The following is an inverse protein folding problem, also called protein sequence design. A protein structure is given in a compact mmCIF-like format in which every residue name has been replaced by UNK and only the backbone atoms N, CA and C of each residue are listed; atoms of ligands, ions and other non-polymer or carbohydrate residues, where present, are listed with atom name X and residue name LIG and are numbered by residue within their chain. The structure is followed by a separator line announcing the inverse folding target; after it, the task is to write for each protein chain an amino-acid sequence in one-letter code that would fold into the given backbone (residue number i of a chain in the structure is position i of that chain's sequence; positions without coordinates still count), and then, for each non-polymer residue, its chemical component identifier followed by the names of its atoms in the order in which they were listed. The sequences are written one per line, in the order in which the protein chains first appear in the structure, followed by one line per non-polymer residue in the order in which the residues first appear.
data_IF_934292382254
#
_entry.id   IF_934292382254
#
_cell.length_a   1.000
_cell.length_b   1.000
_cell.length_c   1.000
_cell.angle_alpha   90.00
_cell.angle_beta   90.00
_cell.angle_gamma   90.00
#
_symmetry.space_group_name_H-M   'P 1'
#
loop_
_entity.id
_entity.type
_entity.pdbx_description
1 polymer ?
#
# COMPACT_ATOMS: atom_id res chain seq x y z
N UNK A 1 14.99 -7.70 14.36
CA UNK A 1 13.79 -8.46 13.97
C UNK A 1 12.75 -7.55 14.51
N UNK A 2 12.74 -7.09 15.73
CA UNK A 2 11.64 -6.85 15.79
C UNK A 2 11.19 -5.49 15.21
N UNK A 3 11.65 -4.15 14.82
CA UNK A 3 11.76 -3.41 13.91
C UNK A 3 11.11 -3.62 12.56
N UNK A 4 11.23 -4.42 12.75
CA UNK A 4 10.68 -5.32 10.87
C UNK A 4 9.25 -5.50 11.43
N UNK A 5 9.07 -6.75 12.25
CA UNK A 5 7.89 -7.06 12.93
C UNK A 5 7.03 -5.65 13.15
N UNK A 6 7.49 -4.37 13.96
CA UNK A 6 6.47 -3.31 13.79
C UNK A 6 5.80 -2.65 12.98
N UNK A 7 7.10 -2.93 11.58
CA UNK A 7 6.27 -2.10 10.31
C UNK A 7 5.21 -2.96 9.40
N UNK A 8 6.07 -4.38 9.79
CA UNK A 8 4.58 -5.23 9.39
C UNK A 8 3.39 -5.05 10.01
N UNK A 9 3.26 -5.02 11.21
CA UNK A 9 1.99 -4.72 12.03
C UNK A 9 1.66 -3.45 11.45
N UNK A 10 2.78 -2.79 11.41
CA UNK A 10 2.28 -0.92 10.78
C UNK A 10 1.11 -0.98 9.57
N UNK A 11 1.69 -1.80 8.28
CA UNK A 11 1.01 -1.90 7.49
C UNK A 11 -0.29 -2.24 6.57
N UNK A 12 -1.26 -2.74 8.22
CA UNK A 12 -2.22 -3.36 8.15
C UNK A 12 -3.10 -2.66 9.70
N UNK A 13 -2.73 -1.83 9.63
CA UNK A 13 -3.16 -1.15 10.85
C UNK A 13 -4.40 -0.19 10.37
N UNK A 14 -5.68 -0.34 10.59
CA UNK A 14 -6.90 0.46 10.62
C UNK A 14 -6.52 2.07 11.17
N UNK A 15 -6.60 2.87 10.35
CA UNK A 15 -7.01 4.53 10.94
C UNK A 15 -7.85 4.19 12.10
N UNK A 16 -8.17 5.43 12.73
CA UNK A 16 -8.97 5.90 13.50
C UNK A 16 -8.31 6.39 15.15
N UNK A 17 -8.77 7.14 15.10
CA UNK A 17 -8.32 7.90 16.93
C UNK A 17 -8.33 9.62 16.57
N UNK A 18 -8.92 9.99 17.80
CA UNK A 18 -8.60 11.25 18.06
C UNK A 18 -7.69 11.17 19.42
N UNK A 19 -6.92 11.83 18.99
CA UNK A 19 -5.69 12.68 19.99
C UNK A 19 -6.56 13.64 21.00
N UNK A 20 -6.72 14.03 21.91
CA UNK A 20 -7.40 15.26 22.80
C UNK A 20 -7.88 16.49 21.63
N UNK A 21 -7.22 16.79 21.08
CA UNK A 21 -8.32 17.72 20.26
C UNK A 21 -9.13 16.94 19.30
N UNK A 22 -10.08 18.04 18.94
CA UNK A 22 -11.47 16.79 17.59
C UNK A 22 -11.12 16.30 16.52
N UNK A 23 -9.45 16.61 16.34
CA UNK A 23 -8.90 16.29 14.92
C UNK A 23 -8.56 14.98 14.46
N UNK A 24 -9.08 14.39 13.35
CA UNK A 24 -8.81 12.79 13.32
C UNK A 24 -7.00 12.80 12.64
N UNK A 25 -6.35 11.97 13.72
CA UNK A 25 -5.00 12.01 13.01
C UNK A 25 -4.61 11.01 12.60
N UNK A 26 -5.02 9.79 12.75
CA UNK A 26 -4.97 8.99 12.27
C UNK A 26 -5.45 8.34 11.02
N UNK A 27 -5.10 8.02 9.86
CA UNK A 27 -4.96 7.41 8.57
C UNK A 27 -4.97 5.98 8.43
N UNK A 28 -5.89 5.30 7.76
CA UNK A 28 -5.50 3.93 7.36
C UNK A 28 -4.34 3.71 6.45
N UNK A 29 -3.84 2.63 6.74
CA UNK A 29 -2.70 2.36 5.78
C UNK A 29 -2.87 1.82 4.63
N UNK A 30 -2.07 2.29 3.54
CA UNK A 30 -2.00 1.55 2.34
C UNK A 30 -2.96 0.03 2.06
N UNK A 31 -2.70 -0.59 2.63
CA UNK A 31 -3.27 -2.11 2.58
C UNK A 31 -4.26 -2.48 3.18
N UNK A 32 -5.22 -1.98 4.10
CA UNK A 32 -5.94 -1.86 4.68
C UNK A 32 -7.43 -1.12 3.57
N UNK A 33 -7.44 -0.47 3.21
CA UNK A 33 -7.86 -0.17 2.47
C UNK A 33 -8.39 -0.72 1.00
N UNK A 34 -9.20 -1.67 0.73
CA UNK A 34 -9.85 -1.97 -0.63
C UNK A 34 -9.19 -3.66 -0.99
N UNK A 35 -9.51 -4.29 -2.42
CA UNK A 35 -8.68 -5.41 -2.09
C UNK A 35 -7.78 -5.46 -2.76
N UNK A 36 -6.14 -6.50 -2.59
CA UNK A 36 -5.21 -6.13 -2.78
C UNK A 36 -5.13 -7.58 -3.73
N UNK A 37 -4.87 -7.42 -4.87
CA UNK A 37 -4.55 -8.66 -5.65
C UNK A 37 -2.92 -8.90 -5.93
N UNK A 38 -2.48 -10.45 -5.36
CA UNK A 38 -1.37 -10.55 -6.10
C UNK A 38 -1.52 -12.39 -6.55
N UNK A 39 -0.24 -12.90 -7.33
CA UNK A 39 0.32 -14.05 -7.91
C UNK A 39 0.43 -14.97 -7.04
N UNK A 40 -0.29 -15.87 -6.78
CA UNK A 40 0.81 -17.07 -6.16
C UNK A 40 1.19 -18.51 -7.23
N UNK A 41 2.43 -18.40 -6.61
CA UNK A 41 2.89 -19.89 -7.30
C UNK A 41 3.03 -21.10 -6.30
N UNK A 42 3.31 -21.98 -7.15
CA UNK A 42 3.57 -23.25 -5.93
C UNK A 42 4.69 -23.54 -4.85
N UNK A 43 5.22 -22.02 -4.54
CA UNK A 43 5.85 -22.26 -3.43
C UNK A 43 6.27 -20.81 -3.41
N UNK A 44 7.10 -20.35 -2.17
CA UNK A 44 7.57 -18.95 -1.75
C UNK A 44 8.59 -18.25 -2.81
N UNK A 45 9.19 -19.08 -3.49
CA UNK A 45 9.80 -18.27 -4.70
C UNK A 45 9.61 -18.35 -6.33
N UNK A 46 8.52 -18.41 -6.55
CA UNK A 46 7.75 -18.60 -7.37
C UNK A 46 6.41 -17.48 -6.71
N UNK A 47 6.28 -17.36 -6.12
CA UNK A 47 4.84 -15.98 -5.35
C UNK A 47 5.62 -14.75 -5.68
N UNK A 48 7.22 -15.08 -4.54
CA UNK A 48 7.73 -13.73 -5.18
C UNK A 48 7.97 -13.17 -6.58
N UNK A 49 8.39 -14.02 -7.18
CA UNK A 49 9.08 -13.71 -8.54
C UNK A 49 7.85 -13.31 -9.22
N UNK A 50 7.00 -13.79 -9.24
CA UNK A 50 5.40 -13.32 -10.26
C UNK A 50 5.22 -11.68 -9.66
N UNK A 51 5.30 -11.94 -8.28
CA UNK A 51 4.92 -10.38 -8.34
C UNK A 51 5.89 -9.65 -7.90
N UNK A 52 7.26 -9.74 -8.56
CA UNK A 52 8.22 -8.75 -8.90
C UNK A 52 8.23 -7.98 -10.37
N UNK A 53 7.11 -6.83 -10.05
CA UNK A 53 6.86 -5.98 -10.88
C UNK A 53 7.80 -5.09 -11.48
N UNK A 54 8.12 -4.69 -12.81
CA UNK A 54 8.74 -3.44 -13.07
C UNK A 54 8.20 -2.22 -12.20
N UNK A 55 8.48 -0.97 -11.99
CA UNK A 55 8.83 0.22 -11.61
C UNK A 55 7.26 0.60 -12.24
N UNK A 56 6.14 0.69 -11.59
CA UNK A 56 5.19 1.40 -12.43
C UNK A 56 4.97 2.48 -12.52
N UNK A 57 4.58 3.06 -14.47
CA UNK A 57 4.62 3.52 -15.03
C UNK A 57 3.76 5.04 -14.19
N UNK A 58 4.34 6.17 -14.50
CA UNK A 58 3.83 7.65 -13.91
C UNK A 58 2.28 7.70 -14.81
N UNK A 59 2.09 7.28 -15.88
CA UNK A 59 0.87 7.40 -16.55
C UNK A 59 -0.20 6.61 -16.24
N UNK A 60 0.70 4.93 -15.84
CA UNK A 60 -0.44 3.77 -15.10
C UNK A 60 -0.57 4.27 -13.14
N UNK A 61 0.14 4.80 -12.73
CA UNK A 61 -0.17 5.26 -11.17
C UNK A 61 0.24 6.33 -10.84
N UNK A 62 0.58 7.28 -11.15
CA UNK A 62 1.21 8.83 -11.18
C UNK A 62 2.62 8.62 -10.22
N UNK A 63 3.26 7.42 -10.20
CA UNK A 63 4.54 7.58 -9.30
C UNK A 63 5.51 7.86 -10.55
N UNK A 64 6.72 8.99 -9.78
CA UNK A 64 7.72 9.39 -10.69
C UNK A 64 9.17 8.34 -9.81
N UNK A 65 9.62 8.07 -10.46
CA UNK A 65 11.12 7.00 -10.38
C UNK A 65 12.11 8.94 -10.09
N UNK A 66 12.23 9.03 -8.63
CA UNK A 66 13.02 10.84 -8.21
C UNK A 66 14.00 9.44 -7.55
N UNK A 67 15.71 10.37 -7.96
CA UNK A 67 16.64 9.82 -7.29
C UNK A 67 16.62 9.16 -5.70
N UNK A 68 15.51 10.25 -5.15
CA UNK A 68 15.64 10.21 -3.27
C UNK A 68 13.87 8.90 -3.27
N UNK A 69 13.32 8.84 -4.04
CA UNK A 69 12.88 7.40 -3.96
C UNK A 69 13.53 5.63 -2.94
N UNK A 70 13.15 6.09 -1.96
CA UNK A 70 13.81 5.12 -1.21
C UNK A 70 12.84 4.15 0.14
N UNK A 71 13.23 3.46 0.45
CA UNK A 71 12.12 2.36 1.54
C UNK A 71 12.23 3.38 2.70
N UNK A 72 11.66 3.67 3.56
CA UNK A 72 11.58 4.60 4.75
C UNK A 72 12.57 4.18 6.24
N UNK A 73 13.06 2.82 5.88
CA UNK A 73 14.44 2.20 6.58
C UNK A 73 15.75 2.90 6.40
N UNK A 74 16.06 3.61 5.07
CA UNK A 74 17.01 4.59 4.24
C UNK A 74 16.85 5.63 4.65
N UNK A 75 15.65 6.17 5.27
CA UNK A 75 16.05 7.63 5.20
C UNK A 75 16.35 7.89 6.75
N UNK A 76 17.46 8.36 6.93
CA UNK A 76 17.84 9.22 7.64
C UNK A 76 16.94 10.65 7.98
N UNK A 77 16.32 10.57 8.44
CA UNK A 77 14.54 11.48 9.39
C UNK A 77 14.96 11.16 10.46
N UNK A 78 15.77 11.32 11.35
CA UNK A 78 16.05 11.93 13.00
C UNK A 78 14.67 13.03 13.16
N UNK A 79 13.37 13.06 13.04
CA UNK A 79 12.56 13.51 13.30
C UNK A 79 12.32 13.38 14.82
N UNK A 80 12.52 14.30 15.42
CA UNK A 80 11.59 14.41 16.54
C UNK A 80 10.47 14.15 16.11
N UNK A 81 8.73 13.51 16.55
CA UNK A 81 7.27 12.95 16.31
C UNK A 81 6.85 14.63 16.89
N UNK A 82 7.27 15.70 16.02
CA UNK A 82 6.43 16.91 16.30
C UNK A 82 4.88 16.43 16.21
N UNK A 83 4.22 16.87 17.20
CA UNK A 83 2.64 16.09 16.50
C UNK A 83 2.12 17.61 15.84
N UNK A 84 2.38 16.95 14.69
CA UNK A 84 2.15 17.74 13.57
C UNK A 84 0.58 17.55 12.82
N UNK A 85 0.33 18.68 12.75
CA UNK A 85 -0.69 18.90 12.11
C UNK A 85 -1.09 18.09 10.67
N UNK A 86 -2.01 17.41 10.69
CA UNK A 86 -2.19 16.34 9.49
C UNK A 86 -1.78 16.95 8.01
N UNK A 87 -0.33 16.49 7.82
CA UNK A 87 -0.11 17.13 6.36
C UNK A 87 -0.20 15.71 5.50
N UNK A 88 -0.96 16.13 3.83
CA UNK A 88 -1.03 15.70 3.36
C UNK A 88 0.26 15.93 2.34
N UNK A 89 1.34 14.84 1.93
CA UNK A 89 2.73 14.53 1.27
C UNK A 89 2.31 13.78 -0.18
N UNK A 90 3.26 14.35 -1.00
CA UNK A 90 3.01 13.21 -2.02
C UNK A 90 4.89 12.04 -1.43
N UNK A 91 4.65 11.17 -1.87
CA UNK A 91 5.53 10.14 -1.79
C UNK A 91 6.57 10.15 -2.65
N UNK A 92 7.72 9.96 -2.48
CA UNK A 92 8.97 10.79 -3.37
C UNK A 92 9.19 9.37 -4.46
N UNK A 93 7.93 8.38 -4.42
CA UNK A 93 8.33 7.32 -5.62
C UNK A 93 7.55 5.85 -5.06
N UNK A 94 7.64 5.00 -5.57
CA UNK A 94 6.83 3.80 -5.42
C UNK A 94 7.48 2.83 -4.17
N UNK A 95 9.04 3.24 -4.13
CA UNK A 95 9.57 2.70 -3.07
C UNK A 95 8.88 3.19 -1.72
N UNK A 96 8.97 4.57 -1.66
CA UNK A 96 8.75 5.22 -0.41
C UNK A 96 7.08 4.91 -0.25
N UNK A 97 6.03 5.09 -0.92
CA UNK A 97 4.67 4.89 -1.25
C UNK A 97 4.80 3.28 -0.32
N UNK A 98 5.15 2.03 -1.09
CA UNK A 98 5.41 0.93 -0.44
C UNK A 98 5.50 0.65 1.22
N UNK A 99 6.34 1.37 1.69
CA UNK A 99 6.77 2.02 2.72
C UNK A 99 6.67 2.78 3.71
N UNK A 100 5.31 3.64 3.18
CA UNK A 100 5.12 4.81 3.65
C UNK A 100 4.42 4.28 5.09
N UNK A 101 4.85 4.59 6.17
CA UNK A 101 4.46 4.77 7.44
C UNK A 101 3.27 6.03 7.89
N UNK A 102 1.75 5.18 7.98
CA UNK A 102 0.77 6.33 8.47
C UNK A 102 1.01 6.83 9.85
N UNK A 103 1.55 6.54 10.83
CA UNK A 103 2.05 6.78 11.91
C UNK A 103 3.82 6.56 12.40
N UNK A 104 4.10 7.34 13.39
CA UNK A 104 5.56 6.84 13.89
C UNK A 104 5.81 6.29 15.01
N UNK A 105 6.45 5.41 15.46
CA UNK A 105 6.46 4.94 16.86
C UNK A 105 7.73 5.12 16.96
N UNK A 106 7.82 5.90 18.34
CA UNK A 106 8.83 6.47 18.89
C UNK A 106 9.13 5.19 20.02
N UNK A 107 10.56 4.28 19.97
CA UNK A 107 11.02 3.56 21.12
C UNK A 107 11.59 4.32 22.05
N UNK A 108 11.57 4.52 23.34
CA UNK A 108 12.92 5.23 24.78
C UNK A 108 13.15 3.74 24.77
N UNK A 109 15.10 4.19 24.26
CA UNK A 109 15.70 2.66 25.16
C UNK A 109 15.79 3.26 26.18
N UNK A 110 16.27 1.77 27.35
CA UNK A 110 16.81 1.88 28.48
C UNK A 110 18.08 1.37 28.96
N UNK A 111 19.03 2.03 29.03
CA UNK A 111 20.23 0.86 29.06
C UNK A 111 20.16 0.22 30.43
N UNK A 112 19.98 -0.75 30.74
CA UNK A 112 20.44 -2.06 31.70
C UNK A 112 21.80 -2.01 32.11
N UNK A 113 21.97 -3.04 32.63
CA UNK A 113 23.19 -3.62 33.06
C UNK A 113 24.11 -5.05 31.84
N UNK A 114 23.29 -5.03 30.97
CA UNK A 114 23.35 -6.23 30.60
C UNK A 114 22.98 -6.14 28.98
N UNK A 115 21.95 -4.99 28.53
CA UNK A 115 20.77 -5.37 27.28
C UNK A 115 20.26 -3.51 27.69
N UNK A 116 20.37 -3.11 26.40
CA UNK A 116 19.32 -1.87 25.75
C UNK A 116 18.11 -2.84 25.84
N UNK A 117 16.82 -2.20 26.82
CA UNK A 117 15.36 -2.46 26.24
C UNK A 117 14.60 -1.28 25.88
N UNK A 118 13.23 -1.43 25.72
CA UNK A 118 12.58 -0.88 25.73
C UNK A 118 11.00 -1.00 26.41
N UNK A 119 11.14 -0.64 26.99
CA UNK A 119 10.31 -0.19 27.65
C UNK A 119 8.85 0.62 27.65
N UNK A 120 8.58 1.78 27.16
CA UNK A 120 7.61 2.59 26.41
C UNK A 120 8.16 2.82 25.27
N UNK A 121 7.10 3.24 24.44
CA UNK A 121 6.68 3.36 23.13
C UNK A 121 5.86 4.65 23.42
N UNK A 122 5.98 5.54 22.04
CA UNK A 122 5.30 6.53 21.76
C UNK A 122 4.96 6.38 20.49
N UNK A 123 3.14 6.65 19.88
CA UNK A 123 2.59 6.77 18.75
C UNK A 123 2.00 7.55 18.37
N UNK A 124 2.60 8.48 17.37
CA UNK A 124 2.07 9.79 16.85
C UNK A 124 1.52 9.77 15.38
N UNK A 125 0.75 10.35 14.78
CA UNK A 125 0.45 10.67 13.35
C UNK A 125 1.52 10.87 12.61
N UNK A 126 1.53 10.12 11.40
CA UNK A 126 2.44 10.55 10.46
C UNK A 126 0.94 11.06 9.22
N UNK A 127 2.58 11.73 8.45
CA UNK A 127 1.89 11.99 7.04
C UNK A 127 1.02 11.58 6.00
N UNK A 128 -0.33 11.64 6.00
CA UNK A 128 -1.01 11.19 4.42
C UNK A 128 -0.44 10.98 3.64
N UNK A 129 -0.36 9.84 2.72
CA UNK A 129 -0.14 9.93 1.31
C UNK A 129 -1.19 10.91 0.30
N UNK A 130 -1.08 11.73 -0.97
CA UNK A 130 -1.75 12.31 -1.62
C UNK A 130 -2.75 10.73 -2.03
N UNK A 131 -3.89 11.44 -2.29
CA UNK A 131 -5.12 10.35 -2.68
C UNK A 131 -5.13 9.77 -4.45
N UNK A 132 -4.24 10.60 -5.03
CA UNK A 132 -4.19 10.94 -6.18
C UNK A 132 -2.88 9.49 -7.23
N UNK A 133 -2.33 9.20 -6.28
CA UNK A 133 -1.77 7.55 -6.66
C UNK A 133 -2.35 6.73 -6.37
N UNK A 134 -2.25 6.00 -7.57
CA UNK A 134 -3.07 4.34 -7.66
C UNK A 134 -1.74 3.61 -7.46
N UNK A 135 -2.07 2.63 -6.43
CA UNK A 135 -1.36 1.15 -5.69
C UNK A 135 -2.00 0.32 -7.23
N UNK A 136 -0.32 -0.01 -7.41
CA UNK A 136 -0.68 -1.14 -8.58
C UNK A 136 -0.86 -2.65 -8.48
N UNK A 137 -0.98 -2.87 -6.87
CA UNK A 137 -1.91 -4.15 -6.13
C UNK A 137 -3.39 -3.81 -6.42
N UNK A 138 -3.86 -2.51 -6.36
CA UNK A 138 -5.34 -2.41 -6.59
C UNK A 138 -6.27 -2.53 -8.11
N UNK A 139 -7.42 -2.49 -8.06
CA UNK A 139 -8.03 -2.58 -9.71
C UNK A 139 -8.66 -1.35 -8.98
N UNK A 140 -8.73 -0.27 -9.93
CA UNK A 140 -9.50 1.12 -9.75
C UNK A 140 -11.03 0.73 -10.95
N UNK A 141 -11.78 1.48 -10.60
CA UNK A 141 -12.86 2.32 -11.62
C UNK A 141 -12.67 3.55 -11.56
N UNK A 142 -13.02 4.26 -12.92
CA UNK A 142 -13.28 5.40 -12.98
C UNK A 142 -14.53 6.02 -12.22
N UNK A 143 -14.75 6.68 -11.67
CA UNK A 143 -16.09 6.98 -11.58
C UNK A 143 -15.98 8.88 -11.85
N UNK A 144 -17.48 9.08 -12.61
CA UNK A 144 -17.42 10.30 -12.72
C UNK A 144 -18.90 11.08 -11.77
N UNK A 145 -18.38 12.35 -11.47
CA UNK A 145 -19.98 13.23 -10.70
C UNK A 145 -19.19 14.18 -10.64
N UNK A 146 -20.62 15.29 -11.24
CA UNK A 146 -20.52 16.36 -11.24
C UNK A 146 -19.57 17.08 -12.20
N UNK A 147 -19.09 16.32 -13.09
CA UNK A 147 -18.08 16.25 -14.55
C UNK A 147 -16.88 16.70 -13.69
N UNK A 148 -16.59 16.11 -12.48
CA UNK A 148 -15.22 15.26 -11.76
C UNK A 148 -15.07 14.11 -12.24
N UNK A 149 -13.42 14.02 -12.23
CA UNK A 149 -13.16 12.21 -12.82
C UNK A 149 -12.76 12.20 -11.76
N UNK A 150 -12.63 11.05 -11.00
CA UNK A 150 -11.85 10.52 -9.88
C UNK A 150 -11.95 8.71 -10.20
N UNK A 151 -10.56 7.55 -9.16
CA UNK A 151 -10.49 7.09 -9.45
C UNK A 151 -11.57 6.17 -8.32
N UNK A 152 -11.63 4.71 -7.93
CA UNK A 152 -12.18 4.18 -6.91
C UNK A 152 -11.24 2.89 -6.88
N UNK A 153 -11.11 2.36 -6.04
CA UNK A 153 -10.66 0.74 -5.90
C UNK A 153 -11.82 -0.11 -5.15
N UNK A 154 -11.86 -1.36 -5.65
CA UNK A 154 -12.51 -2.06 -4.86
C UNK A 154 -12.63 -2.25 -3.44
N UNK A 155 -13.68 -2.31 -2.90
CA UNK A 155 -13.55 -2.98 -1.12
C UNK A 155 -14.05 -4.16 -1.22
N UNK A 156 -13.31 -4.21 0.08
CA UNK A 156 -13.90 -5.37 0.37
C UNK A 156 -15.31 -5.98 0.71
N UNK A 157 -16.09 -6.91 0.18
CA UNK A 157 -17.28 -7.24 0.21
C UNK A 157 -17.11 -8.66 0.90
N UNK A 158 -17.91 -8.91 1.92
CA UNK A 158 -18.09 -10.59 2.49
C UNK A 158 -19.65 -11.17 1.90
N UNK A 159 -20.28 -10.35 1.20
CA UNK A 159 -21.76 -10.80 0.57
C UNK A 159 -21.66 -11.02 -0.71
N UNK A 160 -20.43 -10.42 -1.51
CA UNK A 160 -20.09 -10.17 -2.68
C UNK A 160 -18.99 -10.97 -3.00
N UNK A 161 -19.27 -11.99 -4.01
CA UNK A 161 -18.10 -12.79 -4.59
C UNK A 161 -17.49 -12.30 -5.53
N UNK A 162 -15.98 -12.89 -5.36
CA UNK A 162 -14.97 -11.78 -6.23
C UNK A 162 -14.86 -12.20 -7.97
N UNK A 163 -15.27 -13.52 -8.08
CA UNK A 163 -16.27 -13.68 -9.23
C UNK A 163 -17.10 -12.52 -10.05
N UNK A 164 -17.64 -12.23 -9.63
CA UNK A 164 -18.38 -11.37 -10.02
C UNK A 164 -18.11 -9.77 -10.82
N UNK A 165 -16.56 -9.84 -10.12
CA UNK A 165 -15.75 -8.58 -10.56
C UNK A 165 -14.67 -8.97 -11.47
N UNK A 166 -14.47 -10.56 -11.76
CA UNK A 166 -13.90 -11.37 -12.67
C UNK A 166 -13.22 -10.09 -14.03
N UNK A 167 -14.51 -9.46 -14.92
CA UNK A 167 -14.26 -9.08 -15.82
C UNK A 167 -13.30 -7.80 -15.87
N UNK A 168 -13.42 -7.10 -14.44
CA UNK A 168 -12.68 -6.12 -14.30
C UNK A 168 -10.83 -6.25 -13.95
N UNK A 169 -10.62 -7.36 -13.99
CA UNK A 169 -9.35 -8.01 -13.68
C UNK A 169 -8.21 -8.33 -14.88
N UNK A 170 -9.20 -8.66 -15.57
CA UNK A 170 -8.46 -9.05 -17.13
C UNK A 170 -7.81 -7.99 -17.71
N UNK A 171 -6.91 -7.93 -18.55
CA UNK A 171 -6.44 -7.29 -19.47
C UNK A 171 -7.61 -7.14 -20.50
N UNK A 172 -7.68 -5.68 -20.97
CA UNK A 172 -9.09 -5.37 -22.15
C UNK A 172 -8.78 -4.87 -22.45
N UNK A 173 -7.75 -3.90 -23.80
CA UNK A 173 -8.25 -3.32 -25.14
C UNK A 173 -9.25 -2.39 -24.43
N UNK A 174 -10.43 -2.60 -24.28
CA UNK A 174 -11.97 -1.65 -24.89
C UNK A 174 -11.87 -1.27 -22.94
N UNK A 175 -11.38 -1.21 -21.93
CA UNK A 175 -11.88 -0.80 -20.99
C UNK A 175 -11.51 0.53 -20.38
N UNK A 176 -11.98 1.10 -21.38
CA UNK A 176 -12.39 3.03 -21.18
C UNK A 176 -13.00 2.97 -19.39
N UNK A 177 -11.47 3.58 -18.67
CA UNK A 177 -12.40 3.78 -16.75
C UNK A 177 -12.10 2.43 -15.99
N UNK A 178 -11.84 1.09 -16.51
CA UNK A 178 -10.93 0.20 -15.50
C UNK A 178 -9.55 0.29 -15.46
N UNK A 179 -8.80 -0.06 -14.60
CA UNK A 179 -7.51 -0.32 -14.16
C UNK A 179 -7.28 -1.41 -13.72
N UNK A 180 -6.91 -2.59 -14.23
CA UNK A 180 -6.82 -3.66 -13.62
C UNK A 180 -5.59 -3.74 -12.85
N UNK A 181 -5.04 -4.62 -11.76
CA UNK A 181 -4.03 -4.37 -11.32
C UNK A 181 -2.71 -4.64 -11.97
N UNK A 182 -1.77 -4.11 -11.35
CA UNK A 182 -0.64 -4.42 -12.25
C UNK A 182 0.26 -5.51 -12.49
N UNK A 183 0.20 -6.32 -11.44
CA UNK A 183 0.53 -7.66 -11.48
C UNK A 183 -0.14 -8.61 -12.46
N UNK A 184 -1.53 -8.51 -12.89
CA UNK A 184 -2.22 -8.74 -13.87
C UNK A 184 -1.86 -8.66 -14.93
N UNK A 185 -1.47 -7.20 -15.56
CA UNK A 185 -0.70 -6.82 -16.78
C UNK A 185 0.44 -7.73 -16.55
N UNK A 186 1.09 -7.51 -15.72
CA UNK A 186 2.79 -8.16 -15.75
C UNK A 186 2.70 -9.57 -16.30
N UNK A 187 1.77 -10.68 -15.82
CA UNK A 187 1.97 -11.70 -15.80
C UNK A 187 1.50 -11.95 -17.28
N UNK A 188 0.60 -11.05 -17.64
CA UNK A 188 -0.23 -11.40 -18.98
C UNK A 188 0.37 -11.10 -20.45
N UNK A 189 2.18 -10.10 -19.89
CA UNK A 189 3.24 -9.67 -20.79
C UNK A 189 4.25 -11.07 -20.96
N UNK A 190 4.12 -11.45 -19.33
CA UNK A 190 5.36 -12.70 -19.16
C UNK A 190 4.74 -14.12 -20.21
N UNK A 191 3.58 -14.18 -20.22
CA UNK A 191 3.00 -15.01 -20.92
C UNK A 191 3.53 -16.23 -20.47
N UNK A 192 2.92 -16.16 -19.28
CA UNK A 192 3.60 -17.59 -19.05
C UNK A 192 2.22 -18.47 -18.74
N UNK A 193 1.12 -18.29 -19.12
CA UNK A 193 -0.23 -19.14 -18.80
C UNK A 193 -0.22 -20.23 -19.35
N UNK A 194 0.64 -20.78 -20.40
CA UNK A 194 0.69 -21.91 -20.59
C UNK A 194 1.43 -23.04 -19.86
N UNK A 195 2.84 -22.70 -19.44
CA UNK A 195 3.21 -23.48 -18.65
C UNK A 195 2.91 -23.53 -17.24
N UNK A 196 2.26 -22.28 -16.63
CA UNK A 196 2.32 -22.22 -15.04
C UNK A 196 0.89 -22.17 -14.69
N UNK A 197 0.35 -22.66 -13.79
CA UNK A 197 -1.35 -22.64 -13.63
C UNK A 197 -1.12 -21.51 -12.51
N UNK A 198 -1.43 -19.98 -13.26
CA UNK A 198 -1.58 -19.09 -12.48
C UNK A 198 -2.46 -19.17 -11.61
N UNK A 199 -2.95 -18.77 -10.06
CA UNK A 199 -3.57 -18.41 -9.17
C UNK A 199 -3.05 -16.57 -8.57
N UNK A 200 -4.34 -16.45 -8.87
CA UNK A 200 -4.53 -14.74 -8.52
C UNK A 200 -5.15 -14.60 -7.40
N UNK A 201 -4.43 -14.04 -5.76
CA UNK A 201 -4.91 -14.05 -4.68
C UNK A 201 -5.65 -12.77 -4.58
N UNK A 202 -6.76 -12.92 -3.68
CA UNK A 202 -6.84 -11.43 -3.45
C UNK A 202 -7.09 -10.93 -2.13
N UNK A 203 -7.07 -10.20 -1.42
CA UNK A 203 -7.09 -10.00 0.08
C UNK A 203 -7.69 -8.46 0.38
N UNK A 204 -8.77 -8.69 1.35
CA UNK A 204 -9.10 -7.82 1.79
C UNK A 204 -9.55 -7.59 3.24
N UNK A 205 -9.56 -6.58 3.90
CA UNK A 205 -10.21 -6.44 5.41
C UNK A 205 -11.31 -5.10 5.14
N UNK A 206 -12.27 -6.13 5.74
CA UNK A 206 -13.30 -5.31 6.32
C UNK A 206 -13.13 -4.92 8.05
#
# INVERSE_FOLDING_TARGET
EAARALLVAHYFRSGGGRSGDKTPYFVDSIFKSGVIFFAQGKNLFETLMFNLMPYPSESFSGFRQLPEDKPVWEKDEPGHPQIAQMHVLPPKGYLDYLTWETNHIWLFPEQMEQATVVREIQIVPAAKPIETLLSPQKRYIRKSKEGETSWSFLYFNKERALWRDYYSLLPNDSTDGIRPPLVVLWLARLNLGHDYPLRLQAVGMS
#
